data_IF_368615965014
#
_entry.id   IF_368615965014
#
_cell.length_a   1.000
_cell.length_b   1.000
_cell.length_c   1.000
_cell.angle_alpha   90.00
_cell.angle_beta   90.00
_cell.angle_gamma   90.00
#
_symmetry.space_group_name_H-M   'P 1'
#
loop_
_entity.id
_entity.type
_entity.pdbx_description
1 polymer ?
#
# COMPACT_ATOMS: atom_id res chain seq x y z
N UNK A 1 0.23 -5.38 1.22
CA UNK A 1 -1.25 -5.85 0.46
C UNK A 1 -2.28 -4.56 0.79
N UNK A 2 -3.59 -5.27 -0.22
CA UNK A 2 -4.74 -3.64 -0.18
C UNK A 2 -5.39 -4.75 1.24
N UNK A 3 -6.12 -3.73 1.67
CA UNK A 3 -6.78 -3.54 2.89
C UNK A 3 -8.27 -4.34 2.34
N UNK A 4 -8.88 -4.20 1.24
CA UNK A 4 -9.76 -4.66 0.36
C UNK A 4 -9.32 -6.31 -0.19
N UNK A 5 -8.78 -7.47 1.08
CA UNK A 5 -8.35 -8.60 1.05
C UNK A 5 -9.29 -9.37 -0.26
N UNK A 6 -10.51 -9.75 -0.23
CA UNK A 6 -10.88 -10.21 -1.51
C UNK A 6 -10.82 -9.58 -2.37
N UNK A 7 -10.78 -8.61 -2.72
CA UNK A 7 -10.61 -7.69 -4.35
C UNK A 7 -9.53 -7.45 -4.64
N UNK A 8 -8.21 -7.86 -3.90
CA UNK A 8 -6.94 -6.75 -4.54
C UNK A 8 -5.92 -7.88 -4.89
N UNK A 9 -5.58 -7.58 -6.12
CA UNK A 9 -4.59 -7.99 -7.47
C UNK A 9 -3.33 -7.44 -6.57
N UNK A 10 -3.08 -7.82 -5.35
CA UNK A 10 -1.67 -7.56 -4.95
C UNK A 10 -0.64 -8.37 -5.23
N UNK A 11 0.62 -8.10 -4.52
CA UNK A 11 2.04 -9.07 -4.32
C UNK A 11 1.37 -10.29 -4.53
N UNK A 12 0.34 -11.26 -3.49
CA UNK A 12 -0.23 -12.19 -3.60
C UNK A 12 -1.02 -13.24 -4.58
N UNK A 13 -1.50 -12.23 -5.66
CA UNK A 13 -2.17 -12.53 -6.65
C UNK A 13 -0.88 -12.82 -7.99
N UNK A 14 0.26 -11.54 -7.73
CA UNK A 14 1.29 -11.81 -8.55
C UNK A 14 2.42 -12.44 -8.60
N UNK A 15 2.29 -13.67 -7.92
CA UNK A 15 3.53 -14.47 -7.18
C UNK A 15 4.36 -14.98 -8.66
N UNK A 16 3.48 -15.39 -9.92
CA UNK A 16 4.28 -15.86 -10.74
C UNK A 16 5.36 -14.55 -11.70
N UNK A 17 4.93 -13.18 -11.23
CA UNK A 17 5.95 -12.03 -12.20
C UNK A 17 7.14 -11.87 -11.66
N UNK A 18 8.42 -11.34 -12.74
CA UNK A 18 9.30 -11.90 -12.40
C UNK A 18 10.28 -11.14 -11.14
N UNK A 19 9.71 -10.73 -10.34
CA UNK A 19 9.54 -9.94 -8.55
C UNK A 19 9.10 -11.23 -7.68
N UNK A 20 8.98 -12.14 -8.37
CA UNK A 20 7.82 -13.06 -7.39
C UNK A 20 6.99 -12.49 -6.51
N UNK A 21 5.91 -11.34 -6.76
CA UNK A 21 4.98 -10.71 -6.05
C UNK A 21 5.53 -9.48 -5.22
N UNK A 22 6.57 -9.09 -5.58
CA UNK A 22 7.45 -8.44 -4.67
C UNK A 22 7.71 -6.99 -5.25
N UNK A 23 8.05 -5.59 -4.62
CA UNK A 23 7.52 -4.39 -5.34
C UNK A 23 9.25 -3.87 -4.85
N UNK A 24 10.28 -3.53 -6.00
CA UNK A 24 11.03 -3.00 -5.96
C UNK A 24 11.07 -1.66 -5.31
N UNK A 25 12.25 -1.61 -4.29
CA UNK A 25 12.16 -0.06 -2.96
C UNK A 25 11.67 1.06 -3.88
N UNK A 26 13.10 1.11 -5.52
CA UNK A 26 12.90 2.46 -6.27
C UNK A 26 11.74 2.20 -7.00
N UNK A 27 10.65 1.06 -6.72
CA UNK A 27 9.41 1.98 -7.48
C UNK A 27 8.74 2.57 -6.65
N UNK A 28 8.51 2.89 -5.10
CA UNK A 28 8.15 3.21 -3.96
C UNK A 28 8.07 4.96 -4.02
N UNK A 29 6.78 5.35 -4.70
CA UNK A 29 7.00 7.05 -4.94
C UNK A 29 6.68 7.56 -3.22
N UNK A 30 6.19 7.28 -2.49
CA UNK A 30 6.03 7.68 -1.54
C UNK A 30 5.16 7.13 0.01
N UNK A 31 4.80 7.48 0.87
CA UNK A 31 3.70 7.26 1.86
C UNK A 31 2.38 8.16 2.22
N UNK A 32 1.21 7.22 2.35
CA UNK A 32 0.20 8.06 2.73
C UNK A 32 -0.23 8.08 3.86
N UNK A 33 -0.21 9.66 4.43
CA UNK A 33 -0.25 10.62 5.58
C UNK A 33 -1.43 10.89 6.00
N UNK A 34 -2.48 11.31 5.23
CA UNK A 34 -3.25 12.35 5.49
C UNK A 34 -4.10 11.57 4.49
N UNK A 35 -5.77 12.03 4.74
CA UNK A 35 -7.08 11.66 4.11
C UNK A 35 -7.81 13.44 3.87
N UNK A 36 -7.95 13.82 2.84
CA UNK A 36 -8.24 15.16 2.72
C UNK A 36 -10.07 15.39 2.11
N UNK A 37 -10.54 14.37 1.75
CA UNK A 37 -11.89 13.84 1.06
C UNK A 37 -12.13 12.42 1.45
N UNK A 38 -13.46 12.44 1.24
CA UNK A 38 -14.29 13.26 1.68
C UNK A 38 -14.49 13.80 3.09
N UNK A 39 -14.73 15.27 3.38
CA UNK A 39 -14.36 16.12 4.53
C UNK A 39 -14.92 15.45 5.98
N UNK A 40 -15.86 14.37 5.83
CA UNK A 40 -16.06 13.47 6.55
C UNK A 40 -14.69 12.66 7.25
N UNK A 41 -14.31 12.22 6.37
CA UNK A 41 -13.00 11.81 6.62
C UNK A 41 -11.80 11.89 7.16
N UNK A 42 -11.77 13.66 6.81
CA UNK A 42 -10.61 14.51 6.99
C UNK A 42 -10.00 14.33 8.29
N UNK A 43 -8.44 13.75 8.09
CA UNK A 43 -7.48 13.17 8.85
C UNK A 43 -6.33 12.87 8.97
N UNK A 44 -5.14 12.50 9.27
CA UNK A 44 -4.10 11.94 9.71
C UNK A 44 -3.87 10.32 9.88
N UNK A 45 -3.19 9.77 8.90
CA UNK A 45 -2.80 8.11 8.74
C UNK A 45 -1.50 7.93 10.03
N UNK A 46 -1.84 6.94 10.75
CA UNK A 46 -1.13 6.74 11.44
C UNK A 46 0.39 5.83 10.68
N UNK A 47 1.74 6.50 11.25
CA UNK A 47 3.21 5.91 10.42
C UNK A 47 3.01 4.92 10.93
N UNK A 48 3.29 3.60 10.09
CA UNK A 48 3.81 2.01 10.64
C UNK A 48 5.40 2.40 9.96
N UNK A 49 6.32 1.90 10.82
CA UNK A 49 8.28 2.19 9.64
C UNK A 49 7.83 0.59 8.97
N UNK A 50 8.33 0.88 7.93
CA UNK A 50 8.24 -0.61 7.52
C UNK A 50 9.79 -0.98 7.39
N UNK A 51 10.66 -0.40 7.95
CA UNK A 51 12.48 -1.33 8.16
C UNK A 51 12.61 -1.54 9.33
N UNK A 52 11.73 -0.87 10.85
CA UNK A 52 11.99 -1.46 11.68
C UNK A 52 10.87 -3.01 12.28
#
# INVERSE_FOLDING_TARGET
MGDHRGSSADSRYHQDDVNNGFVPVEKVTGRVFAIIWPVKHVGLVPSQDPIK
#
